data_IF_225715009050
#
_entry.id   IF_225715009050
#
_cell.length_a   1.000
_cell.length_b   1.000
_cell.length_c   1.000
_cell.angle_alpha   90.00
_cell.angle_beta   90.00
_cell.angle_gamma   90.00
#
_symmetry.space_group_name_H-M   'P 1'
#
loop_
_entity.id
_entity.type
_entity.pdbx_description
1 polymer ?
#
# COMPACT_ATOMS: atom_id res chain seq x y z
N UNK A 1 -1.86 -11.44 13.91
CA UNK A 1 -1.82 -10.54 13.27
C UNK A 1 -0.29 -10.66 12.93
N UNK A 2 0.65 -10.06 13.96
CA UNK A 2 2.15 -10.64 13.59
C UNK A 2 3.01 -11.04 12.80
N UNK A 3 2.15 -12.21 12.56
CA UNK A 3 2.72 -13.31 10.99
C UNK A 3 2.59 -12.61 9.78
N UNK A 4 1.31 -12.07 9.35
CA UNK A 4 1.14 -11.32 7.84
C UNK A 4 2.37 -10.19 8.06
N UNK A 5 2.37 -9.55 9.06
CA UNK A 5 3.40 -7.97 8.73
C UNK A 5 4.93 -8.56 8.39
N UNK A 6 5.12 -9.73 9.38
CA UNK A 6 6.32 -10.59 8.74
C UNK A 6 7.04 -10.93 7.78
N UNK A 7 5.69 -11.88 7.25
CA UNK A 7 5.88 -12.27 5.88
C UNK A 7 6.08 -11.53 4.98
N UNK A 8 5.00 -10.04 5.21
CA UNK A 8 5.05 -8.56 3.69
C UNK A 8 6.48 -7.90 4.56
N UNK A 9 6.71 -7.88 5.04
CA UNK A 9 8.05 -7.11 5.06
C UNK A 9 9.62 -8.63 4.72
N UNK A 10 9.27 -9.53 5.24
CA UNK A 10 10.38 -10.33 4.57
C UNK A 10 9.97 -10.81 2.92
N UNK A 11 9.03 -10.50 2.47
CA UNK A 11 8.84 -10.25 0.95
C UNK A 11 9.44 -8.63 0.27
N UNK A 12 9.78 -8.02 1.36
CA UNK A 12 9.85 -6.65 0.83
C UNK A 12 9.18 -5.70 0.57
N UNK A 13 7.86 -6.50 1.10
CA UNK A 13 6.20 -5.52 1.04
C UNK A 13 6.21 -3.86 2.04
N UNK A 14 5.76 -2.94 1.83
CA UNK A 14 5.65 -1.95 2.53
C UNK A 14 4.07 -2.14 3.24
N UNK A 15 3.61 -1.29 4.16
CA UNK A 15 2.12 -1.00 4.63
C UNK A 15 2.29 0.26 4.91
N UNK A 16 1.13 0.85 4.32
CA UNK A 16 0.51 2.11 4.02
C UNK A 16 -1.30 2.18 5.04
N UNK A 17 -1.32 3.35 5.53
CA UNK A 17 -2.44 3.48 5.79
C UNK A 17 -3.74 3.69 4.73
N UNK A 18 -4.96 3.15 5.74
CA UNK A 18 -6.06 2.66 4.56
C UNK A 18 -6.96 3.38 4.62
N UNK A 19 -6.72 5.19 5.08
CA UNK A 19 -7.59 5.63 5.33
C UNK A 19 -7.63 6.79 4.11
N UNK A 20 -7.47 6.25 3.08
CA UNK A 20 -6.68 7.92 1.70
C UNK A 20 -5.47 7.68 1.48
N UNK A 21 -5.11 8.71 0.93
CA UNK A 21 -3.60 8.62 0.04
C UNK A 21 -2.52 9.16 0.73
N UNK A 22 -2.40 8.32 1.86
CA UNK A 22 -1.70 8.90 3.20
C UNK A 22 -0.29 7.78 2.75
N UNK A 23 0.87 7.77 2.39
CA UNK A 23 1.66 7.36 2.40
C UNK A 23 2.52 6.97 3.77
N UNK A 24 2.32 7.89 4.23
CA UNK A 24 3.06 7.62 6.49
C UNK A 24 2.89 5.97 6.31
N UNK A 25 3.93 5.27 7.27
CA UNK A 25 3.83 4.47 8.02
C UNK A 25 2.70 3.96 8.89
N UNK A 26 2.12 2.71 8.81
CA UNK A 26 0.79 2.74 9.47
C UNK A 26 1.20 1.81 10.50
N UNK A 27 0.57 2.53 11.87
CA UNK A 27 0.41 1.67 13.20
C UNK A 27 -0.09 0.81 12.80
N UNK A 28 0.38 -0.27 13.26
CA UNK A 28 -0.44 -1.48 12.67
C UNK A 28 -1.38 -1.99 13.70
N UNK A 29 -1.58 -1.44 15.19
CA UNK A 29 -3.26 -1.00 15.65
C UNK A 29 -4.47 -0.59 15.60
N UNK A 30 -3.76 0.42 14.35
CA UNK A 30 -5.31 1.11 13.06
C UNK A 30 -5.80 -0.31 12.60
N UNK A 31 -6.97 0.43 12.49
CA UNK A 31 -7.91 -0.53 11.66
C UNK A 31 -8.47 -0.63 10.37
N UNK A 32 -7.66 0.08 9.83
CA UNK A 32 -7.53 -0.20 7.99
C UNK A 32 -5.99 -0.15 7.70
N UNK A 33 -5.81 -0.86 6.72
CA UNK A 33 -4.24 -0.49 6.25
C UNK A 33 -4.41 -1.21 4.57
N UNK A 34 -3.28 -0.50 4.04
CA UNK A 34 -2.98 -0.98 2.61
C UNK A 34 -1.84 -1.48 2.62
N UNK A 35 -1.80 -3.05 2.18
CA UNK A 35 -0.33 -3.89 2.34
C UNK A 35 0.41 -4.02 0.87
N UNK A 36 0.83 -4.01 0.46
CA UNK A 36 1.56 -3.90 -0.76
C UNK A 36 2.83 -5.03 -0.78
N UNK A 37 2.69 -5.96 -1.45
CA UNK A 37 3.83 -7.14 -1.92
C UNK A 37 4.89 -6.31 -2.72
N UNK A 38 6.11 -6.79 -1.77
CA UNK A 38 7.67 -6.41 -2.72
C UNK A 38 7.31 -7.32 -4.10
N UNK A 39 8.01 -6.49 -5.19
CA UNK A 39 8.31 -7.24 -6.35
C UNK A 39 9.08 -6.65 -7.80
N UNK A 40 8.98 -6.98 -8.56
CA UNK A 40 10.45 -6.73 -9.49
C UNK A 40 9.98 -4.86 -9.20
N UNK A 41 11.05 -4.45 -9.61
CA UNK A 41 11.30 -2.44 -9.81
C UNK A 41 10.02 -2.35 -11.56
N UNK A 42 8.90 -1.65 -11.28
CA UNK A 42 8.53 -0.80 -12.94
C UNK A 42 9.36 -0.64 -13.46
N UNK A 43 9.34 -0.49 -14.68
CA UNK A 43 10.27 0.08 -15.69
C UNK A 43 10.08 1.84 -15.64
N UNK A 44 11.62 2.13 -14.92
CA UNK A 44 11.45 3.45 -15.04
C UNK A 44 11.91 3.73 -13.03
N UNK A 45 11.58 3.00 -12.47
CA UNK A 45 11.43 3.23 -10.90
C UNK A 45 12.98 2.59 -10.70
N UNK A 46 13.78 2.88 -9.66
CA UNK A 46 14.91 2.75 -9.04
C UNK A 46 15.30 1.69 -8.18
N UNK A 47 13.72 1.74 -7.10
CA UNK A 47 13.63 0.79 -5.86
C UNK A 47 12.52 0.02 -6.32
N UNK A 48 12.06 -1.07 -5.67
CA UNK A 48 10.93 -1.86 -5.55
C UNK A 48 9.99 -0.92 -4.64
N UNK A 49 10.19 -0.24 -3.65
CA UNK A 49 9.21 0.90 -3.16
C UNK A 49 8.87 2.17 -3.22
N UNK A 50 9.75 2.38 -4.78
CA UNK A 50 9.12 3.80 -5.46
C UNK A 50 7.95 3.27 -5.78
N UNK A 51 8.14 2.12 -6.88
CA UNK A 51 7.30 0.84 -7.77
C UNK A 51 6.13 0.99 -7.08
N UNK A 52 6.53 0.49 -5.20
CA UNK A 52 5.22 -0.08 -4.05
C UNK A 52 4.39 1.28 -3.85
N UNK A 53 5.00 2.23 -3.94
CA UNK A 53 4.35 3.89 -3.37
C UNK A 53 3.83 4.24 -4.81
N UNK A 54 3.70 4.22 -5.92
CA UNK A 54 3.25 4.42 -7.28
C UNK A 54 1.88 3.61 -6.99
N UNK A 55 1.98 2.65 -6.99
CA UNK A 55 0.62 1.80 -7.08
C UNK A 55 0.07 2.12 -6.08
N UNK A 56 0.22 2.50 -4.80
CA UNK A 56 -0.71 3.06 -3.58
C UNK A 56 -1.29 4.37 -4.20
N UNK A 57 -0.27 5.15 -4.78
CA UNK A 57 -1.20 6.55 -5.55
C UNK A 57 -2.29 6.24 -6.79
N UNK A 58 -1.57 5.30 -7.34
CA UNK A 58 -2.72 4.65 -8.29
C UNK A 58 -3.78 4.07 -7.95
N UNK A 59 -3.96 3.46 -6.93
CA UNK A 59 -5.34 3.00 -6.53
C UNK A 59 -5.77 3.77 -5.58
N UNK A 60 -5.74 4.96 -5.09
CA UNK A 60 -6.06 5.54 -4.36
C UNK A 60 -6.53 6.48 -5.81
N UNK A 61 -6.22 6.94 -7.04
CA UNK A 61 -6.55 7.53 -7.94
C UNK A 61 -8.52 6.94 -8.41
N UNK A 62 -7.58 5.55 -8.38
CA UNK A 62 -8.93 5.07 -9.09
C UNK A 62 -10.10 5.11 -7.92
N UNK A 63 -9.78 4.78 -6.66
CA UNK A 63 -10.73 4.37 -5.38
C UNK A 63 -11.56 5.75 -5.11
N UNK A 64 -10.61 6.84 -6.05
CA UNK A 64 -11.86 8.56 -5.80
C UNK A 64 -12.71 8.49 -6.92
N UNK A 65 -12.20 7.86 -7.93
CA UNK A 65 -12.71 7.78 -9.23
C UNK A 65 -14.06 6.31 -8.93
N UNK A 66 -13.97 5.94 -7.97
CA UNK A 66 -15.18 4.82 -7.70
C UNK A 66 -15.93 5.20 -6.83
N UNK A 67 -15.86 6.52 -6.49
CA UNK A 67 -16.95 7.14 -5.24
C UNK A 67 -18.78 7.32 -5.69
N UNK A 68 -18.73 5.26 -5.31
CA UNK A 68 -19.92 5.02 -5.82
C UNK A 68 -20.62 4.70 -4.49
N UNK A 69 -21.73 5.40 -4.29
CA UNK A 69 -22.68 6.12 -2.74
C UNK A 69 -22.40 4.41 -2.19
N UNK A 70 -22.00 4.42 -1.34
CA UNK A 70 -22.13 3.64 -0.37
C UNK A 70 -23.67 3.78 0.42
N UNK A 71 -24.11 3.06 0.22
CA UNK A 71 -26.13 3.27 0.50
C UNK A 71 -25.65 1.83 1.44
#
# INVERSE_FOLDING_TARGET
MTAALVILRESGGIMVNGNGPNEEPVNILERKYLAVRGGSPYAGDKTVEQSQLRLVREFWNIVEEIDYPRE
#
